data_IF_661756193238
#
_entry.id   IF_661756193238
#
_cell.length_a   1.000
_cell.length_b   1.000
_cell.length_c   1.000
_cell.angle_alpha   90.00
_cell.angle_beta   90.00
_cell.angle_gamma   90.00
#
_symmetry.space_group_name_H-M   'P 1'
#
loop_
_entity.id
_entity.type
_entity.pdbx_description
1 polymer ?
#
# COMPACT_ATOMS: atom_id res chain seq x y z
N UNK A 1 -41.49 -7.72 -10.37
CA UNK A 1 -40.50 -6.33 -10.63
C UNK A 1 -39.54 -6.61 -9.82
N UNK A 2 -38.27 -6.42 -10.40
CA UNK A 2 -37.26 -6.00 -9.57
C UNK A 2 -36.90 -5.22 -10.01
N UNK A 3 -36.40 -3.89 -9.10
CA UNK A 3 -36.22 -2.33 -9.23
C UNK A 3 -34.66 -2.41 -9.27
N UNK A 4 -34.11 -2.38 -10.81
CA UNK A 4 -32.65 -1.98 -10.69
C UNK A 4 -32.49 -0.66 -9.81
N UNK A 5 -31.19 -1.09 -9.19
CA UNK A 5 -30.29 -0.53 -7.88
C UNK A 5 -29.68 0.55 -9.25
N UNK A 6 -30.18 1.25 -9.67
CA UNK A 6 -29.34 2.91 -10.51
C UNK A 6 -27.93 2.92 -9.99
N UNK A 7 -26.99 2.47 -10.72
CA UNK A 7 -25.23 2.78 -10.30
C UNK A 7 -24.53 4.19 -10.56
N UNK A 8 -25.61 4.60 -9.89
CA UNK A 8 -25.40 6.20 -10.53
C UNK A 8 -24.81 7.13 -9.36
N UNK A 9 -23.53 6.85 -8.71
CA UNK A 9 -22.52 6.84 -7.91
C UNK A 9 -21.36 7.02 -8.40
N UNK A 10 -21.27 6.48 -9.62
CA UNK A 10 -19.77 5.94 -10.40
C UNK A 10 -20.01 7.24 -11.28
N UNK A 11 -20.71 7.87 -11.99
CA UNK A 11 -20.88 9.45 -12.13
C UNK A 11 -20.61 10.65 -11.39
N UNK A 12 -20.42 10.69 -10.09
CA UNK A 12 -20.18 11.52 -9.62
C UNK A 12 -18.65 11.56 -9.81
N UNK A 13 -18.15 12.22 -10.64
CA UNK A 13 -16.52 12.89 -10.52
C UNK A 13 -16.20 13.03 -9.44
N UNK A 14 -15.19 12.66 -8.60
CA UNK A 14 -14.47 13.20 -7.17
C UNK A 14 -14.50 14.62 -6.61
N UNK A 15 -15.13 15.35 -6.88
CA UNK A 15 -15.46 17.04 -6.66
C UNK A 15 -15.31 16.79 -4.88
N UNK A 16 -14.05 17.75 -4.77
CA UNK A 16 -13.58 17.86 -2.71
C UNK A 16 -14.74 18.61 -2.41
N UNK A 17 -15.10 19.00 -1.53
CA UNK A 17 -16.40 19.57 -0.73
C UNK A 17 -16.17 20.99 -0.80
N UNK A 18 -14.58 21.19 -0.66
CA UNK A 18 -14.31 22.87 -1.19
C UNK A 18 -14.50 23.15 -2.59
N UNK A 19 -15.46 22.50 -3.73
CA UNK A 19 -15.69 22.83 -4.98
C UNK A 19 -14.06 21.93 -5.92
N UNK A 20 -13.21 21.80 -5.57
CA UNK A 20 -11.76 22.12 -6.20
C UNK A 20 -11.62 20.33 -6.75
N UNK A 21 -11.30 20.37 -7.89
CA UNK A 21 -11.22 18.95 -8.84
C UNK A 21 -10.19 18.07 -7.22
N UNK A 22 -9.67 17.01 -7.96
CA UNK A 22 -8.94 16.33 -6.79
C UNK A 22 -7.77 15.94 -7.14
N UNK A 23 -7.28 15.64 -5.61
CA UNK A 23 -5.56 16.39 -6.18
C UNK A 23 -5.28 15.11 -6.67
N UNK A 24 -4.37 15.18 -8.30
CA UNK A 24 -4.04 13.96 -8.63
C UNK A 24 -2.86 12.80 -7.78
N UNK A 25 -2.60 11.82 -8.35
CA UNK A 25 -1.92 11.06 -6.97
C UNK A 25 -0.24 11.33 -7.27
N UNK A 26 0.16 11.71 -8.59
CA UNK A 26 1.51 12.19 -8.85
C UNK A 26 1.79 13.49 -7.97
N UNK A 27 0.78 14.92 -7.65
CA UNK A 27 0.88 15.89 -7.16
C UNK A 27 0.91 15.68 -5.68
N UNK A 28 0.39 14.39 -5.31
CA UNK A 28 0.17 14.17 -3.45
C UNK A 28 1.58 13.51 -3.18
N UNK A 29 2.39 12.76 -4.81
CA UNK A 29 3.55 11.88 -4.60
C UNK A 29 4.60 13.20 -4.55
N UNK A 30 4.89 13.81 -4.91
CA UNK A 30 5.42 15.44 -4.97
C UNK A 30 5.48 16.37 -3.96
N UNK A 31 4.08 16.35 -3.20
CA UNK A 31 4.15 17.07 -1.94
C UNK A 31 5.18 16.54 -0.51
N UNK A 32 4.92 14.76 -0.59
CA UNK A 32 5.88 13.65 0.09
C UNK A 32 7.06 14.15 0.10
N UNK A 33 8.01 13.90 -1.34
CA UNK A 33 8.64 14.21 -1.88
C UNK A 33 9.34 15.52 -1.72
N UNK A 34 8.61 16.67 -1.94
CA UNK A 34 9.45 17.74 -1.61
C UNK A 34 9.46 18.46 -0.33
N UNK A 35 8.59 17.75 0.54
CA UNK A 35 8.35 18.08 2.00
C UNK A 35 6.99 18.77 2.25
N UNK A 36 6.28 19.30 0.65
CA UNK A 36 5.95 20.32 1.19
C UNK A 36 4.20 20.39 2.18
N UNK A 37 4.22 19.24 2.91
CA UNK A 37 3.20 19.12 3.85
C UNK A 37 3.70 17.94 4.78
N UNK A 38 4.25 18.43 6.23
CA UNK A 38 4.78 16.94 7.16
C UNK A 38 3.52 16.44 7.49
N UNK A 39 2.99 15.50 7.30
CA UNK A 39 2.04 14.39 8.21
C UNK A 39 2.88 13.63 8.71
N UNK A 40 2.01 12.94 9.84
CA UNK A 40 2.67 11.35 10.45
C UNK A 40 2.13 9.98 9.64
N UNK A 41 1.05 10.35 9.00
CA UNK A 41 0.43 9.55 8.12
C UNK A 41 1.43 9.29 6.71
N UNK A 42 2.42 10.18 6.43
CA UNK A 42 3.21 9.87 5.22
C UNK A 42 5.03 9.64 5.20
N UNK A 43 5.33 10.14 7.22
CA UNK A 43 6.46 9.90 7.57
C UNK A 43 6.84 8.12 7.64
N UNK A 44 7.79 7.78 7.27
CA UNK A 44 8.55 6.54 7.91
C UNK A 44 8.55 5.89 9.00
N UNK A 45 7.74 4.81 9.15
CA UNK A 45 7.64 3.91 10.49
C UNK A 45 8.78 3.85 10.90
N UNK A 46 9.86 4.18 10.43
CA UNK A 46 10.92 4.15 10.79
C UNK A 46 11.86 5.19 12.05
N UNK A 47 11.19 6.71 11.58
CA UNK A 47 11.21 7.56 12.21
C UNK A 47 9.96 7.99 13.21
N UNK A 48 8.92 7.24 13.25
CA UNK A 48 7.84 7.50 14.14
C UNK A 48 7.94 6.54 15.14
N UNK A 49 8.33 5.61 15.46
CA UNK A 49 8.19 4.47 16.60
C UNK A 49 9.61 4.10 17.00
N UNK A 50 10.42 4.10 16.46
CA UNK A 50 12.15 3.46 16.68
C UNK A 50 12.21 1.96 16.54
N UNK A 51 11.22 1.67 15.71
CA UNK A 51 10.65 0.23 15.73
C UNK A 51 12.29 -0.76 15.58
N UNK A 52 13.55 -0.21 15.67
CA UNK A 52 14.49 -1.28 15.65
C UNK A 52 14.80 -1.00 17.41
N UNK A 53 14.13 -0.65 18.25
CA UNK A 53 14.35 -0.75 19.79
C UNK A 53 13.21 -2.00 20.41
N UNK A 54 12.42 -2.50 19.82
CA UNK A 54 11.85 -3.66 20.03
C UNK A 54 11.59 -5.05 19.69
N UNK A 55 12.29 -5.44 20.35
CA UNK A 55 12.31 -7.00 20.20
C UNK A 55 11.15 -8.13 19.49
N UNK A 56 10.75 -7.94 18.31
CA UNK A 56 9.44 -8.61 17.62
C UNK A 56 9.76 -10.54 17.93
N UNK A 57 8.74 -10.67 18.39
CA UNK A 57 8.70 -12.44 18.41
C UNK A 57 7.91 -12.93 16.98
N UNK A 58 7.59 -11.76 16.08
CA UNK A 58 6.36 -11.93 14.88
C UNK A 58 6.43 -10.58 14.29
N UNK A 59 6.08 -11.15 12.98
CA UNK A 59 6.22 -9.67 12.32
C UNK A 59 4.97 -10.34 10.99
N UNK A 60 4.07 -9.66 10.97
CA UNK A 60 3.06 -10.34 9.81
C UNK A 60 2.68 -9.31 8.76
N UNK A 61 2.64 -9.71 7.09
CA UNK A 61 2.85 -8.88 6.00
C UNK A 61 0.54 -9.30 5.67
N UNK A 62 0.18 -8.27 5.36
CA UNK A 62 -1.19 -8.01 4.78
C UNK A 62 -1.45 -8.98 3.58
N UNK A 63 -0.45 -8.83 2.94
CA UNK A 63 -0.21 -9.67 1.76
C UNK A 63 -0.13 -11.00 1.41
N UNK A 64 0.45 -11.69 3.20
CA UNK A 64 0.36 -13.10 3.17
C UNK A 64 -0.12 -13.30 4.63
N UNK A 65 -1.08 -12.67 4.87
CA UNK A 65 -2.09 -12.46 6.34
C UNK A 65 -2.88 -13.92 6.50
N UNK A 66 -2.96 -14.57 5.84
CA UNK A 66 -3.31 -16.03 6.31
C UNK A 66 -2.61 -17.14 6.23
N UNK A 67 -1.43 -16.89 5.66
CA UNK A 67 0.10 -17.91 6.24
C UNK A 67 0.45 -17.49 7.52
N UNK A 68 0.61 -16.02 7.73
CA UNK A 68 1.35 -15.36 8.71
C UNK A 68 0.28 -15.77 9.71
N UNK A 69 -0.42 -15.73 9.85
CA UNK A 69 -1.52 -16.11 10.69
C UNK A 69 -1.14 -17.58 11.58
N UNK A 70 -1.71 -18.31 10.35
CA UNK A 70 -1.58 -19.76 10.69
C UNK A 70 -0.21 -20.20 11.39
N UNK A 71 0.96 -19.22 10.50
CA UNK A 71 2.54 -19.64 11.53
C UNK A 71 2.29 -19.39 12.90
N UNK A 72 1.74 -18.15 13.05
CA UNK A 72 1.64 -17.66 14.52
C UNK A 72 0.98 -18.39 15.31
N UNK A 73 -0.25 -18.66 15.00
CA UNK A 73 -1.12 -19.86 15.65
C UNK A 73 -0.69 -20.89 15.97
N UNK A 74 0.07 -21.48 15.49
CA UNK A 74 1.11 -22.68 15.56
C UNK A 74 2.33 -22.25 16.45
N UNK A 75 3.12 -21.36 16.15
CA UNK A 75 4.29 -20.30 17.41
C UNK A 75 3.83 -20.85 18.80
N UNK A 76 2.42 -19.96 18.76
CA UNK A 76 1.41 -20.01 20.05
C UNK A 76 0.66 -21.65 21.02
N UNK A 77 1.15 -22.47 20.06
CA UNK A 77 0.42 -23.76 20.29
C UNK A 77 -1.46 -23.41 20.34
N UNK A 78 -1.80 -22.89 19.48
CA UNK A 78 -3.02 -22.96 19.12
C UNK A 78 -2.87 -24.08 17.92
N UNK A 79 -4.20 -24.71 18.34
CA UNK A 79 -3.82 -26.49 16.66
C UNK A 79 -5.64 -25.94 16.42
N UNK A 80 -5.76 -26.72 15.31
CA UNK A 80 -7.07 -26.98 15.02
C UNK A 80 -8.30 -25.54 14.78
N UNK A 81 -6.79 -24.52 14.56
CA UNK A 81 -8.37 -23.21 14.68
C UNK A 81 -8.20 -22.25 13.18
N UNK A 82 -7.85 -23.05 12.43
CA UNK A 82 -7.33 -23.07 10.78
C UNK A 82 -9.24 -21.82 10.77
N UNK A 83 -10.23 -22.00 11.06
CA UNK A 83 -11.81 -21.49 10.67
C UNK A 83 -11.22 -20.11 10.88
N UNK A 84 -10.23 -19.68 11.97
CA UNK A 84 -10.35 -18.27 12.13
C UNK A 84 -9.13 -16.87 11.42
N UNK A 85 -8.72 -18.55 10.20
CA UNK A 85 -7.78 -17.39 9.48
C UNK A 85 -8.60 -16.73 8.37
N UNK A 86 -8.14 -15.40 8.03
CA UNK A 86 -9.27 -14.70 6.90
C UNK A 86 -9.07 -15.22 5.74
N UNK A 87 -10.26 -15.24 4.81
CA UNK A 87 -10.62 -16.03 3.42
C UNK A 87 -9.17 -14.84 3.06
N UNK A 88 -8.79 -15.72 2.09
CA UNK A 88 -7.67 -15.12 1.24
C UNK A 88 -8.44 -14.57 -0.18
N UNK A 89 -8.99 -13.82 -0.52
CA UNK A 89 -9.05 -13.14 -1.70
C UNK A 89 -8.06 -12.49 -2.91
N UNK A 90 -7.86 -13.35 -4.06
CA UNK A 90 -7.08 -13.07 -4.72
C UNK A 90 -7.17 -11.30 -5.58
N UNK A 91 -6.21 -10.75 -4.83
CA UNK A 91 -5.81 -9.07 -4.41
C UNK A 91 -5.27 -8.67 -5.40
N UNK A 92 -6.58 -7.88 -6.19
CA UNK A 92 -6.54 -6.91 -7.50
C UNK A 92 -4.93 -5.59 -7.10
N UNK A 93 -4.49 -5.38 -5.95
CA UNK A 93 -4.13 -5.10 -5.49
C UNK A 93 -2.18 -4.68 -6.01
N UNK A 94 -1.71 -5.29 -6.92
CA UNK A 94 -1.01 -5.54 -8.08
C UNK A 94 -1.07 -4.75 -8.76
N UNK A 95 -2.23 -4.89 -9.36
CA UNK A 95 -2.29 -4.45 -10.64
C UNK A 95 -2.84 -2.85 -10.39
N UNK A 96 -3.40 -2.71 -9.47
CA UNK A 96 -3.91 -1.61 -8.99
C UNK A 96 -3.25 -0.58 -8.86
N UNK A 97 -1.96 -1.29 -7.65
CA UNK A 97 -0.74 -0.39 -7.37
C UNK A 97 -0.31 0.44 -8.63
N UNK A 98 0.28 -0.97 -9.29
CA UNK A 98 0.81 -0.52 -10.64
C UNK A 98 0.35 0.40 -12.01
N UNK A 99 -0.94 1.14 -11.67
CA UNK A 99 -2.23 1.28 -12.54
C UNK A 99 -1.81 2.43 -11.42
N UNK A 100 -2.04 2.95 -10.53
CA UNK A 100 -1.96 4.18 -9.88
C UNK A 100 -0.90 4.97 -9.71
N UNK A 101 0.62 3.95 -9.41
CA UNK A 101 1.79 5.06 -10.02
C UNK A 101 2.23 4.99 -11.37
N UNK A 102 1.34 4.76 -12.36
CA UNK A 102 1.92 4.80 -13.68
C UNK A 102 2.04 5.94 -14.08
N UNK A 103 1.82 6.83 -13.55
CA UNK A 103 2.07 8.36 -14.01
C UNK A 103 2.82 9.32 -12.91
N UNK A 104 3.23 8.66 -12.10
CA UNK A 104 4.56 9.19 -11.29
C UNK A 104 5.66 9.28 -11.82
N UNK A 105 6.36 10.25 -12.06
CA UNK A 105 8.22 10.06 -12.68
C UNK A 105 8.81 9.05 -12.12
N UNK A 106 9.12 8.24 -12.85
CA UNK A 106 10.49 7.67 -12.00
C UNK A 106 11.33 8.28 -11.36
N UNK A 107 11.96 9.70 -11.84
CA UNK A 107 12.67 10.60 -10.67
C UNK A 107 12.39 10.56 -9.66
N UNK A 108 10.51 10.65 -9.28
CA UNK A 108 9.91 10.85 -8.29
C UNK A 108 9.37 10.04 -7.26
N UNK A 109 9.21 8.46 -7.93
CA UNK A 109 9.63 7.42 -8.08
C UNK A 109 10.51 6.77 -7.03
N UNK A 110 11.70 7.15 -7.30
CA UNK A 110 13.27 6.28 -6.83
C UNK A 110 13.54 7.52 -5.47
N UNK A 111 13.17 8.86 -5.73
CA UNK A 111 12.83 9.79 -3.94
C UNK A 111 11.98 9.02 -3.18
N UNK A 112 10.64 9.14 -3.42
CA UNK A 112 10.02 7.76 -2.53
C UNK A 112 10.32 6.72 -2.04
N UNK A 113 11.12 5.90 -2.63
CA UNK A 113 11.98 4.54 -2.36
C UNK A 113 13.20 5.10 -1.94
N UNK A 114 13.73 6.52 -1.79
CA UNK A 114 15.12 6.64 -0.81
C UNK A 114 14.35 6.99 0.27
N UNK A 115 13.27 7.96 0.66
CA UNK A 115 12.67 8.02 1.90
C UNK A 115 11.89 6.95 2.46
N UNK A 116 11.37 6.13 2.06
CA UNK A 116 11.64 4.55 2.81
C UNK A 116 12.18 3.72 2.69
N UNK A 117 13.61 3.92 2.71
CA UNK A 117 14.31 2.88 2.14
C UNK A 117 14.21 2.20 3.74
N UNK A 118 14.29 2.83 4.89
CA UNK A 118 14.68 2.09 6.04
C UNK A 118 13.66 1.22 6.51
N UNK A 119 12.79 1.59 5.97
CA UNK A 119 11.14 0.30 5.97
C UNK A 119 11.05 -0.68 5.45
N UNK A 120 11.45 -0.31 3.99
CA UNK A 120 11.46 -1.49 3.00
C UNK A 120 12.67 -2.49 3.13
N UNK A 121 13.97 -1.88 3.95
CA UNK A 121 15.13 -2.96 4.66
C UNK A 121 14.15 -3.51 5.90
N UNK A 122 13.55 -2.76 6.70
CA UNK A 122 12.99 -3.46 7.99
C UNK A 122 12.41 -4.78 7.50
N UNK A 123 11.33 -4.46 6.65
CA UNK A 123 10.15 -5.21 6.52
C UNK A 123 10.41 -6.16 5.66
N UNK A 124 11.31 -6.12 5.20
CA UNK A 124 11.99 -7.04 3.83
C UNK A 124 11.12 -7.41 2.68
N UNK A 125 10.79 -5.62 2.44
CA UNK A 125 10.11 -5.68 0.80
C UNK A 125 11.29 -5.03 0.08
N UNK A 126 11.19 -5.56 -1.42
CA UNK A 126 12.03 -4.95 -2.46
C UNK A 126 11.48 -3.45 -3.77
N UNK A 127 11.86 -2.53 -3.00
CA UNK A 127 11.16 -1.06 -3.91
C UNK A 127 12.04 -1.58 -5.45
N UNK A 128 13.15 -2.18 -5.74
CA UNK A 128 13.16 -2.32 -7.41
C UNK A 128 12.48 -3.27 -7.75
N UNK A 129 11.69 -4.56 -7.02
CA UNK A 129 10.52 -5.14 -7.28
C UNK A 129 9.51 -4.39 -8.40
N UNK A 130 8.84 -3.23 -7.20
CA UNK A 130 7.64 -2.65 -7.24
C UNK A 130 8.19 -1.33 -8.30
N UNK A 131 9.31 -1.28 -8.40
CA UNK A 131 9.69 -0.18 -9.48
C UNK A 131 9.56 -1.00 -11.11
N UNK A 132 10.15 -2.00 -10.57
CA UNK A 132 9.98 -3.21 -12.57
C UNK A 132 8.65 -3.12 -12.70
N UNK A 133 7.91 -3.64 -11.48
CA UNK A 133 6.42 -3.42 -11.78
C UNK A 133 6.01 -2.42 -12.39
N UNK A 134 5.95 -1.70 -11.97
CA UNK A 134 5.70 -0.28 -12.60
C UNK A 134 6.29 0.06 -14.02
N UNK A 135 7.34 -0.04 -14.09
CA UNK A 135 7.76 0.33 -15.59
C UNK A 135 7.11 -0.87 -16.65
N UNK A 136 7.03 -1.79 -16.40
CA UNK A 136 6.40 -3.24 -16.92
C UNK A 136 5.13 -2.61 -17.66
N UNK A 137 4.36 -2.18 -16.94
CA UNK A 137 3.03 -1.73 -16.74
C UNK A 137 2.71 -0.03 -17.73
N UNK A 138 3.74 0.52 -18.06
CA UNK A 138 4.10 1.64 -19.18
C UNK A 138 4.06 0.96 -20.35
N UNK A 139 5.03 -0.53 -20.22
CA UNK A 139 5.78 -0.66 -21.52
C UNK A 139 4.47 -1.11 -22.76
N UNK A 140 3.35 -1.62 -21.67
CA UNK A 140 2.27 -2.53 -22.63
C UNK A 140 1.77 -2.25 -23.22
N UNK A 141 1.85 -0.78 -23.84
CA UNK A 141 0.83 -0.39 -25.24
C UNK A 141 0.93 -0.65 -26.49
#
# INVERSE_FOLDING_TARGET
MRQARNLDWIKRGSVRSDGKPPVPFRDFIQSITNKVYINIHWEPFFSLCAPCQVEYDFIAHTDTLAEDLRLFLHKIGVVGKDYLLPTQHPTRAKTSFGTTFRDVPTEDLRRIGEIYKPDFDMFGYNFEEDLALIENLRGTR
#
